data_IF_977801759806
#
_entry.id   IF_977801759806
#
_cell.length_a   1.000
_cell.length_b   1.000
_cell.length_c   1.000
_cell.angle_alpha   90.00
_cell.angle_beta   90.00
_cell.angle_gamma   90.00
#
_symmetry.space_group_name_H-M   'P 1'
#
loop_
_entity.id
_entity.type
_entity.pdbx_description
1 polymer ?
#
# COMPACT_ATOMS: atom_id res chain seq x y z
N UNK A 1 3.08 -34.59 -68.84
CA UNK A 1 3.96 -34.10 -68.87
C UNK A 1 4.19 -32.26 -69.09
N UNK A 2 4.94 -31.43 -67.98
CA UNK A 2 4.86 -30.28 -67.81
C UNK A 2 4.13 -29.16 -68.38
N UNK A 3 3.60 -27.53 -68.54
CA UNK A 3 4.34 -26.48 -67.77
C UNK A 3 5.06 -25.71 -67.65
N UNK A 4 4.43 -24.50 -68.96
CA UNK A 4 4.73 -23.13 -68.39
C UNK A 4 6.13 -22.33 -68.92
N UNK A 5 6.13 -21.02 -69.10
CA UNK A 5 5.49 -20.02 -69.26
C UNK A 5 5.72 -19.03 -70.69
N UNK A 6 4.84 -17.90 -70.68
CA UNK A 6 5.20 -16.88 -71.52
C UNK A 6 5.57 -15.61 -70.93
N UNK A 7 6.93 -14.38 -71.47
CA UNK A 7 6.76 -13.76 -70.93
C UNK A 7 6.60 -12.21 -70.67
N UNK A 8 6.45 -11.31 -69.86
CA UNK A 8 6.49 -9.97 -69.82
C UNK A 8 7.76 -8.82 -70.42
N UNK A 9 7.28 -7.83 -70.50
CA UNK A 9 7.74 -6.43 -71.06
C UNK A 9 7.01 -5.46 -70.82
N UNK A 10 6.84 -4.15 -70.41
CA UNK A 10 7.85 -3.30 -70.84
C UNK A 10 7.84 -1.70 -69.66
N UNK A 11 9.00 -1.22 -69.50
CA UNK A 11 9.27 0.35 -69.98
C UNK A 11 8.46 1.38 -69.13
N UNK A 12 9.53 2.60 -68.60
CA UNK A 12 9.18 3.71 -68.23
C UNK A 12 9.18 5.07 -68.97
N UNK A 13 9.22 6.06 -68.78
CA UNK A 13 8.47 6.81 -67.35
C UNK A 13 8.19 8.70 -67.59
N UNK A 14 8.14 9.66 -66.61
CA UNK A 14 8.19 11.09 -66.40
C UNK A 14 8.33 12.02 -65.34
N UNK A 15 9.07 12.47 -64.29
CA UNK A 15 10.03 14.20 -64.30
C UNK A 15 8.46 14.68 -64.29
N UNK A 16 8.56 15.71 -63.18
CA UNK A 16 9.55 17.16 -62.97
C UNK A 16 9.51 17.31 -61.21
N UNK A 17 10.67 17.82 -60.39
CA UNK A 17 11.38 19.06 -59.93
C UNK A 17 9.86 19.77 -58.84
N UNK A 18 10.43 20.43 -57.83
CA UNK A 18 11.38 20.99 -57.19
C UNK A 18 11.20 21.53 -55.72
N UNK A 19 12.66 21.87 -55.00
CA UNK A 19 12.83 22.15 -53.13
C UNK A 19 11.75 23.34 -52.87
N UNK A 20 12.28 23.80 -51.60
CA UNK A 20 12.74 23.89 -50.28
C UNK A 20 12.39 24.39 -49.03
N UNK A 21 12.97 24.47 -47.98
CA UNK A 21 13.55 24.51 -46.94
C UNK A 21 13.19 25.73 -45.55
N UNK A 22 12.54 25.43 -44.79
CA UNK A 22 12.95 26.10 -43.09
C UNK A 22 12.49 27.09 -42.66
N UNK A 23 11.70 26.83 -41.27
CA UNK A 23 12.13 27.77 -40.02
C UNK A 23 11.06 27.41 -39.17
N UNK A 24 11.61 27.18 -37.51
CA UNK A 24 11.19 26.91 -36.36
C UNK A 24 10.35 27.96 -35.53
N UNK A 25 9.57 27.78 -34.51
CA UNK A 25 8.80 28.67 -33.66
C UNK A 25 8.35 27.78 -32.19
N UNK A 26 8.81 28.50 -31.19
CA UNK A 26 8.01 27.96 -29.87
C UNK A 26 6.40 29.00 -29.46
N UNK A 27 5.62 27.94 -29.04
CA UNK A 27 4.45 28.36 -28.78
C UNK A 27 4.29 28.43 -27.05
N UNK A 28 4.60 29.34 -26.26
CA UNK A 28 4.36 29.22 -24.71
C UNK A 28 2.76 29.97 -24.83
N UNK A 29 2.21 29.64 -24.03
CA UNK A 29 0.88 30.37 -23.68
C UNK A 29 0.96 31.15 -22.49
N UNK A 30 1.17 32.82 -22.48
CA UNK A 30 1.28 33.53 -21.74
C UNK A 30 -0.10 34.47 -21.44
N UNK A 31 -0.65 34.34 -21.34
CA UNK A 31 -1.64 35.52 -20.88
C UNK A 31 -1.91 35.29 -19.49
N UNK A 32 -1.62 36.04 -18.38
CA UNK A 32 -1.95 36.54 -17.47
C UNK A 32 -2.29 37.84 -17.45
N UNK A 33 -3.26 38.74 -17.29
CA UNK A 33 -3.93 39.96 -16.73
C UNK A 33 -5.57 40.07 -16.41
N UNK A 34 -5.79 40.37 -14.91
CA UNK A 34 -6.67 41.08 -14.27
C UNK A 34 -7.69 41.65 -14.54
N UNK A 35 -8.97 41.26 -14.37
CA UNK A 35 -9.94 41.69 -13.66
C UNK A 35 -11.44 41.09 -13.41
N UNK A 36 -11.80 41.28 -12.13
CA UNK A 36 -12.89 40.27 -10.99
C UNK A 36 -14.02 40.59 -11.97
N UNK A 37 -14.69 39.00 -11.55
CA UNK A 37 -16.54 38.93 -11.72
C UNK A 37 -16.63 37.91 -11.25
N UNK A 38 -17.43 37.97 -10.20
CA UNK A 38 -18.11 36.86 -9.54
C UNK A 38 -19.88 36.60 -9.96
N UNK A 39 -19.70 35.63 -11.11
CA UNK A 39 -21.08 34.85 -10.70
C UNK A 39 -21.19 33.34 -10.81
N UNK A 40 -22.36 32.56 -9.93
CA UNK A 40 -22.66 31.55 -9.83
C UNK A 40 -23.15 30.98 -11.04
N UNK A 41 -23.32 29.62 -11.49
CA UNK A 41 -24.24 29.08 -11.91
C UNK A 41 -23.49 27.41 -11.68
N UNK A 42 -24.51 26.16 -11.24
CA UNK A 42 -25.69 26.28 -10.50
C UNK A 42 -25.91 24.37 -10.30
N UNK A 43 -26.36 24.21 -9.05
CA UNK A 43 -26.58 22.51 -8.80
C UNK A 43 -26.89 21.51 -9.62
N UNK A 44 -27.26 21.45 -10.81
CA UNK A 44 -28.21 20.59 -11.62
C UNK A 44 -27.19 19.45 -12.34
N UNK A 45 -26.44 19.27 -12.16
CA UNK A 45 -25.59 18.12 -12.47
C UNK A 45 -25.31 17.09 -11.37
N UNK A 46 -25.86 17.02 -10.50
CA UNK A 46 -24.82 16.16 -9.13
C UNK A 46 -26.41 15.76 -8.25
N UNK A 47 -27.57 16.23 -8.77
CA UNK A 47 -29.24 15.47 -8.21
C UNK A 47 -28.92 14.27 -9.11
N UNK A 48 -28.59 14.00 -10.40
CA UNK A 48 -28.77 12.78 -11.03
C UNK A 48 -27.94 11.28 -11.09
N UNK A 49 -26.80 11.88 -10.28
CA UNK A 49 -25.93 10.73 -9.96
C UNK A 49 -26.01 10.16 -8.06
N UNK A 50 -26.42 11.07 -7.28
CA UNK A 50 -27.31 10.80 -6.19
C UNK A 50 -28.30 9.84 -5.95
N UNK A 51 -29.43 9.84 -7.10
CA UNK A 51 -30.81 8.83 -7.41
C UNK A 51 -30.24 7.48 -7.59
N UNK A 52 -29.17 6.98 -7.93
CA UNK A 52 -29.02 5.60 -8.89
C UNK A 52 -28.35 4.55 -7.53
N UNK A 53 -27.75 5.52 -6.45
CA UNK A 53 -27.50 4.64 -5.31
C UNK A 53 -28.09 4.18 -3.82
N UNK A 54 -29.59 5.10 -3.76
CA UNK A 54 -30.43 4.85 -3.13
C UNK A 54 -31.17 3.48 -2.92
N UNK A 55 -30.78 2.84 -3.87
CA UNK A 55 -31.86 1.39 -4.92
C UNK A 55 -31.43 0.18 -3.82
N UNK A 56 -30.68 -0.31 -2.77
CA UNK A 56 -30.32 -1.17 -2.96
C UNK A 56 -30.55 -1.69 -1.40
N UNK A 57 -30.97 -1.02 0.01
CA UNK A 57 -31.12 -0.98 0.65
C UNK A 57 -32.57 -0.45 1.64
N UNK A 58 -33.53 -1.79 1.29
CA UNK A 58 -34.99 -1.65 2.30
C UNK A 58 -36.30 -2.42 1.66
N UNK A 59 -35.93 -3.77 2.37
CA UNK A 59 -37.02 -5.42 2.02
C UNK A 59 -36.75 -5.61 2.53
N UNK A 60 -36.89 -6.59 4.03
CA UNK A 60 -38.10 -6.71 4.50
C UNK A 60 -37.61 -7.28 5.95
N UNK A 61 -39.22 -6.95 6.95
CA UNK A 61 -39.31 -7.10 8.24
C UNK A 61 -39.98 -7.99 8.39
N UNK A 62 -39.83 -9.07 10.12
CA UNK A 62 -40.42 -9.39 11.24
C UNK A 62 -39.92 -10.65 11.86
N UNK A 63 -39.24 -10.16 13.10
CA UNK A 63 -39.57 -10.55 14.04
C UNK A 63 -39.27 -10.12 15.58
N UNK A 64 -40.17 -9.98 16.75
CA UNK A 64 -39.99 -9.62 18.01
C UNK A 64 -39.54 -10.27 18.55
N UNK A 65 -39.16 -9.67 19.70
CA UNK A 65 -39.07 -9.84 21.24
C UNK A 65 -38.12 -11.51 21.12
N UNK A 66 -36.68 -11.04 21.75
CA UNK A 66 -36.11 -11.56 22.99
C UNK A 66 -35.27 -10.42 23.35
N UNK A 67 -35.53 -9.95 24.83
CA UNK A 67 -35.10 -8.98 26.24
C UNK A 67 -33.41 -10.05 26.47
N UNK A 68 -32.38 -8.96 26.46
CA UNK A 68 -31.31 -9.71 27.23
C UNK A 68 -29.98 -10.00 26.49
N UNK A 69 -29.23 -9.28 26.22
CA UNK A 69 -27.53 -9.03 26.39
C UNK A 69 -27.01 -8.25 25.59
N UNK A 70 -25.95 -7.64 26.50
CA UNK A 70 -25.79 -6.06 26.23
C UNK A 70 -24.51 -5.67 24.84
N UNK A 71 -24.83 -4.88 24.09
CA UNK A 71 -23.83 -5.07 22.74
C UNK A 71 -22.49 -4.01 23.71
N UNK A 72 -21.18 -5.02 23.76
CA UNK A 72 -20.22 -4.29 23.55
C UNK A 72 -19.94 -3.16 22.71
N UNK A 73 -20.06 -1.96 23.17
CA UNK A 73 -19.28 -0.82 22.35
C UNK A 73 -18.08 -1.13 21.95
N UNK A 74 -17.61 -1.10 20.70
CA UNK A 74 -16.33 -0.36 20.04
C UNK A 74 -16.61 1.16 20.23
N UNK A 75 -14.90 1.20 21.63
CA UNK A 75 -14.88 2.72 21.97
C UNK A 75 -14.23 3.48 21.25
N UNK A 76 -14.99 4.55 20.60
CA UNK A 76 -14.58 5.57 19.88
C UNK A 76 -13.37 5.88 21.08
N UNK A 77 -12.25 6.00 21.12
CA UNK A 77 -10.83 6.18 22.20
C UNK A 77 -10.74 8.02 21.50
N UNK A 78 -10.86 8.43 20.36
CA UNK A 78 -11.02 9.86 20.15
C UNK A 78 -11.78 10.76 20.98
N UNK A 79 -12.84 10.26 21.30
CA UNK A 79 -13.99 10.98 21.51
C UNK A 79 -13.84 11.12 23.10
N UNK A 80 -13.01 10.47 24.13
CA UNK A 80 -13.05 9.98 25.73
C UNK A 80 -11.60 10.96 25.13
N UNK A 81 -10.70 11.22 24.62
CA UNK A 81 -9.57 11.83 24.87
C UNK A 81 -9.71 13.09 24.47
N UNK A 82 -10.46 13.61 23.59
CA UNK A 82 -10.92 15.09 23.36
C UNK A 82 -11.91 15.69 24.90
N UNK A 83 -13.18 15.23 25.11
CA UNK A 83 -13.68 15.72 26.37
C UNK A 83 -12.96 15.31 27.80
N UNK A 84 -11.76 15.46 28.01
CA UNK A 84 -10.90 15.49 29.05
C UNK A 84 -10.40 16.97 28.93
N UNK A 85 -10.29 17.61 27.96
CA UNK A 85 -9.30 18.58 27.22
C UNK A 85 -10.52 20.19 27.28
N UNK A 86 -11.67 19.99 27.73
CA UNK A 86 -12.54 20.50 27.11
C UNK A 86 -13.28 21.16 28.59
N UNK A 87 -12.78 20.91 29.84
CA UNK A 87 -13.54 21.68 31.28
C UNK A 87 -12.21 22.92 31.45
N UNK A 88 -13.01 23.92 31.20
CA UNK A 88 -12.34 25.17 31.98
C UNK A 88 -12.60 24.81 33.16
N UNK A 89 -11.43 25.76 34.01
CA UNK A 89 -11.05 25.12 35.44
C UNK A 89 -10.71 23.59 36.31
N UNK A 90 -9.53 23.59 36.18
CA UNK A 90 -9.24 22.39 37.42
C UNK A 90 -8.38 21.07 36.75
N UNK A 91 -6.89 21.22 36.65
CA UNK A 91 -6.25 20.46 36.24
C UNK A 91 -6.12 19.42 35.39
N UNK A 92 -4.93 19.20 34.42
CA UNK A 92 -5.04 18.49 33.34
C UNK A 92 -4.96 16.68 33.97
N UNK A 93 -6.29 16.40 33.61
CA UNK A 93 -6.09 14.51 33.87
C UNK A 93 -5.72 14.20 32.72
N UNK A 94 -4.88 14.29 32.18
CA UNK A 94 -4.17 13.41 31.00
C UNK A 94 -3.26 12.22 32.08
N UNK A 95 -3.13 11.63 30.68
CA UNK A 95 -2.09 10.25 31.82
C UNK A 95 -0.90 11.34 31.76
N UNK A 96 -0.18 10.53 32.87
CA UNK A 96 0.77 11.60 33.64
C UNK A 96 2.08 11.56 32.78
N UNK A 97 2.15 10.52 31.99
CA UNK A 97 3.46 10.68 31.31
C UNK A 97 3.29 11.64 29.75
N UNK A 98 2.26 11.83 29.51
CA UNK A 98 2.19 12.71 27.74
C UNK A 98 2.54 13.97 28.09
N UNK A 99 2.96 15.19 27.84
CA UNK A 99 3.44 16.86 27.54
C UNK A 99 3.08 17.29 26.05
N UNK A 100 2.81 18.30 26.28
CA UNK A 100 2.37 18.88 25.27
C UNK A 100 3.43 19.39 24.32
N UNK A 101 4.23 18.78 22.74
CA UNK A 101 5.31 19.61 22.01
C UNK A 101 4.83 20.87 21.84
N UNK A 102 6.32 22.09 22.10
CA UNK A 102 6.00 23.46 21.91
C UNK A 102 5.95 24.08 20.50
N UNK A 103 6.04 22.94 19.45
CA UNK A 103 6.17 22.75 18.01
C UNK A 103 5.23 21.94 17.26
N UNK A 104 4.27 23.30 17.11
CA UNK A 104 3.05 22.43 16.78
C UNK A 104 1.64 22.02 17.73
N UNK A 105 2.26 21.89 18.61
CA UNK A 105 1.16 21.96 19.64
C UNK A 105 0.17 20.69 19.93
N UNK A 106 1.24 18.96 19.12
CA UNK A 106 0.79 17.40 19.32
C UNK A 106 0.95 17.27 20.36
N UNK A 107 1.01 15.79 21.16
CA UNK A 107 1.25 15.06 22.50
C UNK A 107 2.55 14.46 22.19
N UNK A 108 3.22 14.01 23.00
CA UNK A 108 4.58 13.19 23.60
C UNK A 108 4.36 12.14 24.64
N UNK A 109 5.40 11.47 24.88
CA UNK A 109 5.69 10.93 26.14
C UNK A 109 6.63 11.06 26.55
N UNK A 110 6.61 11.49 27.40
CA UNK A 110 8.40 11.62 28.34
C UNK A 110 9.49 10.90 27.99
N UNK A 111 9.45 9.78 27.50
CA UNK A 111 10.55 8.90 27.35
C UNK A 111 10.75 8.44 26.26
N UNK A 112 9.70 9.14 25.03
CA UNK A 112 10.32 9.14 23.72
C UNK A 112 11.71 10.40 23.33
N UNK A 113 12.23 9.83 22.21
CA UNK A 113 13.74 10.33 22.11
C UNK A 113 13.01 11.50 21.30
N UNK A 114 12.77 12.92 20.94
CA UNK A 114 12.49 13.37 19.89
C UNK A 114 13.37 14.59 19.28
N UNK A 115 13.80 14.87 18.55
CA UNK A 115 14.97 15.98 18.22
C UNK A 115 14.07 17.74 18.23
N UNK A 116 14.89 18.55 19.12
CA UNK A 116 14.24 19.71 19.26
C UNK A 116 13.26 20.63 17.96
N UNK A 117 14.34 20.52 16.93
CA UNK A 117 13.74 20.88 15.75
C UNK A 117 12.27 20.06 14.95
N UNK A 118 11.85 19.00 15.73
CA UNK A 118 10.64 18.43 15.07
C UNK A 118 9.38 19.24 15.34
N UNK A 119 8.31 19.27 14.20
CA UNK A 119 7.32 19.11 14.55
C UNK A 119 6.02 18.63 14.27
N UNK A 120 5.52 19.09 15.55
CA UNK A 120 4.31 17.76 15.85
C UNK A 120 2.82 18.41 16.04
N UNK A 121 2.18 18.33 14.82
CA UNK A 121 0.60 19.18 14.82
C UNK A 121 -0.09 18.34 15.88
N UNK A 122 -1.22 19.33 15.99
CA UNK A 122 -2.39 19.36 16.67
C UNK A 122 -3.09 18.06 16.54
N UNK A 123 -3.12 16.82 17.49
CA UNK A 123 -3.84 15.91 17.42
C UNK A 123 -2.84 14.50 17.15
N UNK A 124 -1.52 15.16 17.11
CA UNK A 124 -0.54 13.84 16.90
C UNK A 124 -0.02 13.26 18.48
N UNK A 125 0.11 12.17 18.18
CA UNK A 125 0.63 11.30 19.50
C UNK A 125 1.92 11.12 19.37
N UNK A 126 3.05 10.93 20.20
CA UNK A 126 4.29 10.24 19.64
C UNK A 126 4.08 9.76 21.12
N UNK A 127 4.23 8.21 20.96
CA UNK A 127 4.15 6.90 22.48
C UNK A 127 5.73 7.10 22.78
N UNK A 128 5.35 6.78 23.87
CA UNK A 128 6.23 5.83 24.76
C UNK A 128 8.05 5.26 23.55
N UNK A 129 9.13 5.54 24.01
CA UNK A 129 10.29 5.29 23.43
C UNK A 129 11.08 5.13 22.44
N UNK A 130 10.10 6.25 21.65
CA UNK A 130 9.79 6.28 20.40
C UNK A 130 10.98 7.14 19.80
N UNK A 131 11.60 7.08 18.73
CA UNK A 131 13.01 8.33 18.20
C UNK A 131 12.59 8.53 17.21
N UNK A 132 12.36 10.24 17.07
CA UNK A 132 12.71 10.79 16.09
C UNK A 132 13.61 11.89 15.67
N UNK A 133 13.96 11.56 14.46
CA UNK A 133 15.47 12.50 14.26
C UNK A 133 14.77 13.54 13.66
N UNK A 134 15.99 14.78 13.92
CA UNK A 134 15.84 16.12 13.12
C UNK A 134 14.81 16.42 12.02
N UNK A 135 14.58 17.52 12.12
CA UNK A 135 13.48 17.92 10.99
C UNK A 135 12.31 17.25 10.38
N UNK A 136 11.82 16.40 11.33
CA UNK A 136 11.12 15.24 10.93
C UNK A 136 9.61 16.37 10.84
N UNK A 137 8.73 16.56 10.29
CA UNK A 137 7.27 16.48 10.12
C UNK A 137 6.12 15.82 10.71
N UNK A 138 5.43 16.18 11.87
CA UNK A 138 4.05 15.08 12.32
C UNK A 138 2.73 15.20 11.81
N UNK A 139 2.14 14.95 11.03
CA UNK A 139 0.76 15.83 10.52
C UNK A 139 -0.22 15.35 11.88
N UNK A 140 -1.20 16.25 11.55
CA UNK A 140 -2.52 16.46 12.75
C UNK A 140 -2.84 14.71 12.67
N UNK A 141 -3.22 14.34 13.58
CA UNK A 141 -3.98 12.69 14.33
C UNK A 141 -3.06 12.09 13.25
N UNK A 142 -1.97 12.18 13.41
CA UNK A 142 -0.86 11.18 13.02
C UNK A 142 -0.65 10.43 14.84
N UNK A 143 -0.25 9.23 14.60
CA UNK A 143 -0.15 8.03 15.87
C UNK A 143 1.19 7.50 15.31
N UNK A 144 2.04 7.82 16.47
CA UNK A 144 3.66 7.30 16.27
C UNK A 144 4.03 6.12 17.44
N UNK A 145 3.76 5.34 16.88
CA UNK A 145 3.42 4.28 18.48
C UNK A 145 4.75 3.96 19.47
N UNK A 146 4.63 2.99 20.34
CA UNK A 146 5.76 2.77 21.11
C UNK A 146 7.15 2.11 20.39
N UNK A 147 8.36 2.56 21.02
CA UNK A 147 9.79 2.12 20.08
C UNK A 147 9.27 2.24 18.61
N UNK A 148 8.65 3.17 17.80
CA UNK A 148 9.05 3.14 16.39
C UNK A 148 10.21 4.33 16.16
N UNK A 149 11.05 3.82 15.44
CA UNK A 149 11.89 4.95 15.16
C UNK A 149 11.41 5.56 13.63
N UNK A 150 11.84 6.97 13.57
CA UNK A 150 11.67 7.82 12.13
C UNK A 150 12.67 8.23 12.15
N UNK A 151 13.59 8.37 11.05
CA UNK A 151 14.67 8.74 10.44
C UNK A 151 14.98 10.54 10.35
N UNK A 152 15.90 11.30 10.32
CA UNK A 152 16.01 12.59 9.70
C UNK A 152 15.06 13.24 8.42
N UNK A 153 14.36 14.66 8.41
CA UNK A 153 13.91 15.03 7.69
C UNK A 153 12.65 14.28 6.85
N UNK A 154 11.90 13.16 7.57
CA UNK A 154 11.18 12.65 7.68
C UNK A 154 9.89 13.45 7.48
N UNK A 155 8.84 13.47 6.14
CA UNK A 155 7.63 13.79 6.52
C UNK A 155 6.31 13.22 6.71
N UNK A 156 5.29 13.04 7.38
CA UNK A 156 4.59 12.18 8.12
C UNK A 156 3.34 12.74 7.78
N UNK A 157 2.31 12.37 6.97
CA UNK A 157 0.99 12.81 6.77
C UNK A 157 -0.10 12.80 7.88
N UNK A 158 -1.23 13.20 7.47
CA UNK A 158 -2.19 13.06 8.44
C UNK A 158 -3.03 11.40 8.72
N UNK A 159 -3.30 11.92 10.02
CA UNK A 159 -3.78 10.12 10.21
C UNK A 159 -2.84 8.80 9.79
N UNK A 160 -2.12 8.97 9.86
CA UNK A 160 -0.79 8.22 9.65
C UNK A 160 -0.70 7.36 10.92
N UNK A 161 -0.91 6.21 11.06
CA UNK A 161 -0.49 4.80 11.84
C UNK A 161 0.49 4.11 12.15
N UNK A 162 1.45 4.52 12.77
CA UNK A 162 2.79 3.67 12.90
C UNK A 162 3.33 2.86 13.89
N UNK A 163 3.43 1.55 13.61
CA UNK A 163 3.34 0.63 15.05
C UNK A 163 5.01 -0.53 14.53
N UNK A 164 5.68 -0.95 15.46
CA UNK A 164 6.45 -1.88 15.41
C UNK A 164 7.53 -1.83 14.21
N UNK A 165 7.95 -0.35 13.88
CA UNK A 165 8.04 -0.17 12.28
C UNK A 165 9.51 0.59 12.92
N UNK A 166 10.40 0.81 11.84
CA UNK A 166 11.48 2.00 11.65
C UNK A 166 11.63 2.22 10.21
N UNK A 167 11.45 4.05 10.30
CA UNK A 167 11.28 4.51 8.92
C UNK A 167 12.53 5.35 9.00
N UNK A 168 12.99 4.78 7.67
CA UNK A 168 14.89 5.58 7.50
C UNK A 168 14.69 7.06 7.08
N UNK A 169 15.72 7.91 6.64
CA UNK A 169 15.81 9.09 6.44
C UNK A 169 14.62 9.82 4.91
N UNK A 170 14.47 10.91 5.12
CA UNK A 170 13.86 11.84 4.11
C UNK A 170 12.76 10.83 3.43
N UNK A 171 11.85 10.52 3.68
CA UNK A 171 10.61 9.82 3.86
C UNK A 171 9.54 10.37 3.59
N UNK A 172 8.87 10.39 2.51
CA UNK A 172 7.39 10.93 2.49
C UNK A 172 6.47 9.91 2.82
N UNK A 173 5.58 10.41 3.78
CA UNK A 173 4.25 8.96 4.22
C UNK A 173 3.14 9.55 3.89
N UNK A 174 2.33 9.58 2.75
CA UNK A 174 0.89 9.96 3.12
C UNK A 174 0.19 9.76 3.88
N UNK A 175 -1.24 10.33 3.57
CA UNK A 175 -2.05 10.51 4.89
C UNK A 175 -2.60 9.20 4.70
N UNK A 176 -2.94 9.09 5.90
CA UNK A 176 -3.85 7.72 6.27
C UNK A 176 -2.91 5.81 6.11
N UNK A 177 -1.53 6.30 5.99
CA UNK A 177 -0.83 5.24 6.01
C UNK A 177 -0.71 4.42 6.96
N UNK A 178 -1.05 3.09 6.97
CA UNK A 178 -0.67 2.18 8.25
C UNK A 178 0.31 1.56 8.54
N UNK A 179 1.76 1.36 9.15
CA UNK A 179 2.67 1.12 8.94
C UNK A 179 3.18 -0.47 10.01
N UNK A 180 3.10 -1.46 10.03
CA UNK A 180 3.77 -2.57 11.30
C UNK A 180 2.52 -3.05 12.12
N UNK A 181 1.43 -2.63 11.17
CA UNK A 181 0.27 -3.41 11.93
C UNK A 181 0.11 -5.47 11.66
N UNK A 182 0.12 -6.14 12.53
CA UNK A 182 -0.52 -7.65 12.47
C UNK A 182 -0.86 -7.71 10.97
N UNK A 183 -0.16 -8.72 10.46
CA UNK A 183 -0.58 -9.45 8.91
C UNK A 183 -1.83 -10.44 9.11
N UNK A 184 -1.89 -10.92 8.20
CA UNK A 184 -2.91 -12.12 8.24
C UNK A 184 -2.28 -13.37 8.77
N UNK A 185 -2.39 -13.64 9.69
CA UNK A 185 -2.30 -14.51 10.51
C UNK A 185 -3.49 -15.49 11.24
N UNK A 186 -3.91 -16.52 11.19
CA UNK A 186 -4.95 -16.92 11.72
C UNK A 186 -4.95 -18.89 11.36
N UNK A 187 -4.93 -19.21 13.04
CA UNK A 187 -5.27 -21.05 13.43
C UNK A 187 -6.73 -21.62 13.17
N UNK A 188 -7.08 -22.60 12.68
CA UNK A 188 -8.49 -22.99 13.11
C UNK A 188 -7.93 -24.29 14.45
N UNK A 189 -8.33 -24.24 15.34
CA UNK A 189 -8.64 -25.30 16.61
C UNK A 189 -8.86 -26.10 16.35
N UNK A 190 -9.16 -27.24 17.35
CA UNK A 190 -9.58 -28.59 17.37
C UNK A 190 -11.15 -28.47 16.77
N UNK A 191 -11.73 -27.06 17.86
CA UNK A 191 -13.33 -26.71 17.52
C UNK A 191 -13.65 -25.86 16.34
N UNK A 192 -12.68 -25.98 15.23
CA UNK A 192 -13.21 -25.11 14.07
C UNK A 192 -13.07 -23.57 14.07
N UNK A 193 -12.55 -22.86 15.30
CA UNK A 193 -12.65 -21.55 15.88
C UNK A 193 -11.60 -20.78 15.35
N UNK A 194 -11.75 -19.74 14.46
CA UNK A 194 -10.27 -19.11 14.23
C UNK A 194 -9.67 -18.46 15.19
N UNK A 195 -8.62 -18.89 15.81
CA UNK A 195 -7.75 -18.17 16.83
C UNK A 195 -6.27 -17.06 15.98
N UNK A 196 -6.41 -16.11 15.93
CA UNK A 196 -5.40 -15.18 15.61
C UNK A 196 -4.11 -15.63 16.22
N UNK A 197 -3.26 -16.00 14.99
CA UNK A 197 -1.64 -16.50 15.24
C UNK A 197 -0.76 -15.41 15.43
N UNK A 198 -0.31 -15.06 16.62
CA UNK A 198 0.63 -13.89 17.53
C UNK A 198 1.81 -13.86 16.16
N UNK A 199 2.28 -12.86 15.23
CA UNK A 199 3.13 -12.43 14.07
C UNK A 199 4.76 -12.15 15.19
N UNK A 200 4.60 -13.20 16.01
CA UNK A 200 5.99 -13.41 16.68
C UNK A 200 6.61 -14.35 15.94
N UNK A 201 8.10 -14.42 16.10
CA UNK A 201 8.94 -15.54 15.07
C UNK A 201 9.09 -16.76 15.94
N UNK A 202 8.31 -17.56 14.93
CA UNK A 202 8.13 -18.77 15.48
C UNK A 202 9.55 -19.79 15.45
N UNK A 203 10.35 -19.78 16.44
CA UNK A 203 11.52 -20.36 16.69
C UNK A 203 10.83 -21.79 16.80
N UNK A 204 10.91 -22.89 15.56
CA UNK A 204 10.92 -23.99 16.08
C UNK A 204 11.35 -24.74 16.74
N UNK A 205 10.97 -24.95 17.95
CA UNK A 205 11.89 -25.38 19.57
C UNK A 205 11.33 -27.04 19.07
N UNK A 206 13.02 -27.67 18.81
CA UNK A 206 12.85 -29.31 18.73
C UNK A 206 13.78 -29.68 20.06
N UNK A 207 12.87 -30.52 20.80
CA UNK A 207 12.73 -30.38 22.17
C UNK A 207 13.64 -31.26 22.61
N UNK A 208 14.68 -31.42 22.31
CA UNK A 208 16.38 -31.82 23.05
C UNK A 208 17.56 -31.16 23.40
N UNK A 209 17.63 -29.73 23.31
CA UNK A 209 19.01 -29.56 23.39
C UNK A 209 18.82 -27.90 24.44
N UNK A 210 19.69 -28.16 26.00
CA UNK A 210 19.95 -27.37 26.64
C UNK A 210 19.32 -26.54 27.53
N UNK A 211 18.63 -26.32 28.44
CA UNK A 211 17.74 -25.55 29.30
C UNK A 211 18.57 -23.74 29.43
N UNK A 212 19.84 -23.95 29.52
CA UNK A 212 21.00 -22.68 29.37
C UNK A 212 20.85 -22.06 28.39
N UNK A 213 21.04 -22.66 27.14
CA UNK A 213 20.81 -22.22 25.90
C UNK A 213 20.08 -21.53 25.47
N UNK A 214 18.62 -22.20 26.24
CA UNK A 214 17.61 -21.90 25.66
C UNK A 214 17.04 -20.26 26.29
N UNK A 215 17.57 -20.27 27.62
CA UNK A 215 17.56 -19.08 28.37
C UNK A 215 17.74 -17.43 27.92
N UNK A 216 18.97 -17.86 27.27
CA UNK A 216 19.71 -16.95 26.28
C UNK A 216 19.39 -16.64 24.86
N UNK A 217 19.05 -17.93 24.08
CA UNK A 217 18.67 -17.71 22.55
C UNK A 217 17.07 -17.45 22.95
N UNK A 218 15.99 -17.52 24.26
CA UNK A 218 14.95 -17.27 23.92
C UNK A 218 14.95 -16.12 24.67
N UNK A 219 15.60 -15.23 25.41
CA UNK A 219 15.53 -13.91 24.72
C UNK A 219 15.97 -12.84 23.49
N UNK A 220 16.59 -14.26 23.16
CA UNK A 220 16.88 -13.30 21.97
C UNK A 220 15.91 -13.57 20.26
N UNK A 221 15.18 -14.61 20.36
CA UNK A 221 14.34 -15.56 20.15
C UNK A 221 12.29 -14.46 20.14
N UNK A 222 12.16 -14.35 20.93
CA UNK A 222 11.17 -13.20 21.23
C UNK A 222 10.90 -11.60 21.03
N UNK A 223 12.44 -11.59 19.46
CA UNK A 223 12.21 -10.40 18.82
C UNK A 223 10.87 -10.20 17.93
N UNK A 224 10.48 -8.75 18.48
CA UNK A 224 8.96 -8.57 17.39
C UNK A 224 9.72 -8.51 16.33
N UNK A 225 9.64 -8.70 15.70
CA UNK A 225 9.57 -8.59 14.26
C UNK A 225 8.93 -7.14 13.70
N UNK A 226 9.21 -6.44 12.51
CA UNK A 226 9.20 -5.12 12.47
C UNK A 226 8.80 -5.26 11.21
N UNK A 227 8.16 -3.47 10.16
CA UNK A 227 8.15 -3.29 8.83
C UNK A 227 9.04 -2.17 9.35
N UNK A 228 10.43 -2.48 8.06
CA UNK A 228 11.79 -1.82 7.92
C UNK A 228 11.38 -0.96 7.06
N UNK A 229 11.50 -0.10 6.67
CA UNK A 229 11.59 1.32 5.81
C UNK A 229 12.73 2.11 5.38
N UNK A 230 12.99 1.56 4.02
CA UNK A 230 14.64 2.54 3.90
C UNK A 230 14.19 4.11 3.57
N UNK A 231 15.48 4.34 3.03
CA UNK A 231 15.47 5.67 2.66
C UNK A 231 15.23 6.34 1.94
N UNK A 232 14.57 8.00 1.94
CA UNK A 232 14.16 7.81 0.21
C UNK A 232 12.89 7.51 -0.14
N UNK A 233 12.29 6.88 0.87
CA UNK A 233 10.77 6.04 0.03
C UNK A 233 9.59 6.66 0.35
N UNK A 234 8.82 7.02 -0.66
CA UNK A 234 7.62 7.79 -0.67
C UNK A 234 6.82 6.31 -0.64
N UNK A 235 5.57 6.64 0.19
CA UNK A 235 4.43 5.95 0.24
C UNK A 235 3.02 6.54 0.26
N UNK A 236 2.14 6.56 -0.46
CA UNK A 236 1.00 6.96 -1.11
C UNK A 236 0.04 6.73 -0.22
N UNK A 237 -1.05 7.26 -0.28
CA UNK A 237 -1.92 7.73 0.36
C UNK A 237 -2.98 6.51 1.15
N UNK A 238 -3.23 5.94 2.18
CA UNK A 238 -3.97 4.67 2.72
C UNK A 238 -3.22 3.26 2.35
N UNK A 239 -2.01 3.23 2.28
CA UNK A 239 -1.21 2.45 2.09
C UNK A 239 -0.92 1.12 2.91
N UNK A 240 -1.03 0.11 3.08
CA UNK A 240 -0.94 -0.75 4.08
C UNK A 240 0.61 -1.47 4.39
N UNK A 241 1.29 -1.62 5.11
CA UNK A 241 2.68 -2.24 5.30
C UNK A 241 2.48 -3.41 6.62
N UNK A 242 2.36 -4.52 6.46
CA UNK A 242 2.27 -5.62 7.87
C UNK A 242 3.72 -5.58 8.49
N UNK A 243 3.37 -6.12 9.26
CA UNK A 243 4.72 -6.13 9.97
C UNK A 243 5.43 -7.71 9.81
N UNK A 244 6.52 -8.10 9.47
CA UNK A 244 7.01 -9.30 10.11
C UNK A 244 6.50 -10.03 11.11
N UNK A 245 6.12 -11.73 10.57
CA UNK A 245 6.30 -12.84 11.48
C UNK A 245 7.80 -14.09 11.95
N UNK A 246 8.13 -13.49 10.81
CA UNK A 246 9.02 -14.73 10.95
C UNK A 246 10.75 -13.94 10.48
N UNK A 247 10.13 -13.57 9.62
CA UNK A 247 11.23 -12.17 9.24
C UNK A 247 10.90 -10.67 9.17
N UNK A 248 11.96 -9.83 9.21
CA UNK A 248 11.17 -8.11 9.27
C UNK A 248 10.45 -8.45 7.64
N UNK A 249 9.02 -7.39 7.72
CA UNK A 249 9.10 -6.48 6.19
C UNK A 249 9.70 -5.40 6.02
N UNK A 250 10.88 -5.86 4.27
CA UNK A 250 11.71 -4.45 4.19
C UNK A 250 11.07 -3.86 2.91
N UNK A 251 11.30 -2.67 2.85
CA UNK A 251 11.16 -1.61 2.01
C UNK A 251 12.40 -0.67 1.56
N UNK A 252 12.64 -1.55 0.45
CA UNK A 252 14.67 -0.86 -0.06
C UNK A 252 14.60 0.47 -0.28
N UNK A 253 15.41 1.72 -0.41
CA UNK A 253 15.78 2.53 -0.55
C UNK A 253 15.58 3.28 -1.45
N UNK A 254 14.77 4.45 -1.92
CA UNK A 254 14.25 4.69 -2.93
C UNK A 254 13.13 4.23 -3.85
N UNK A 255 12.18 3.22 -3.04
CA UNK A 255 11.33 2.84 -4.08
C UNK A 255 10.21 4.04 -3.53
N UNK A 256 9.36 3.95 -4.50
CA UNK A 256 8.14 4.61 -4.36
C UNK A 256 6.66 4.12 -4.74
N UNK A 257 6.11 4.10 -3.82
CA UNK A 257 4.87 2.79 -3.29
C UNK A 257 3.34 4.14 -3.78
N UNK A 258 2.58 3.98 -4.34
CA UNK A 258 1.44 4.91 -5.04
C UNK A 258 0.81 4.44 -3.86
N UNK A 259 -1.32 5.19 -3.88
CA UNK A 259 -1.88 4.73 -2.84
C UNK A 259 -2.38 3.35 -2.84
N UNK A 260 -3.13 3.00 -2.27
CA UNK A 260 -3.90 1.51 -1.41
C UNK A 260 -3.25 0.76 -2.13
N UNK A 261 -2.18 0.72 -2.25
CA UNK A 261 -1.62 -0.77 -2.17
C UNK A 261 -0.85 -1.36 -0.63
N UNK A 262 -0.94 -2.92 -0.70
CA UNK A 262 -1.42 -3.68 0.36
C UNK A 262 0.00 -4.74 0.47
N UNK A 263 1.04 -4.40 1.29
CA UNK A 263 2.13 -4.98 1.52
C UNK A 263 1.81 -6.34 3.12
N UNK A 264 2.11 -7.24 2.28
CA UNK A 264 1.69 -8.53 3.20
C UNK A 264 2.58 -8.50 3.82
N UNK A 265 2.82 -9.52 5.69
CA UNK A 265 4.00 -9.82 6.53
C UNK A 265 5.05 -10.67 5.61
N UNK A 266 6.09 -10.29 6.02
CA UNK A 266 7.63 -10.21 5.56
C UNK A 266 7.61 -10.43 3.93
N UNK A 267 7.17 -9.03 3.59
CA UNK A 267 7.56 -9.15 2.00
C UNK A 267 9.05 -8.29 2.11
N UNK A 268 9.93 -8.83 0.92
CA UNK A 268 11.32 -8.16 0.95
C UNK A 268 10.89 -7.45 -0.11
N UNK A 269 11.17 -5.99 -0.35
CA UNK A 269 10.96 -4.86 -1.84
C UNK A 269 12.52 -4.63 -1.88
N UNK A 270 13.31 -4.46 -3.09
CA UNK A 270 14.78 -4.13 -3.20
C UNK A 270 14.95 -2.72 -3.25
N UNK A 271 15.82 -1.92 -3.78
CA UNK A 271 15.77 -0.86 -3.81
C UNK A 271 15.22 -0.01 -5.22
N UNK A 272 14.93 1.42 -5.35
CA UNK A 272 14.44 1.72 -6.58
C UNK A 272 13.26 0.97 -7.58
N UNK A 273 12.38 0.86 -6.67
CA UNK A 273 11.07 0.22 -7.30
C UNK A 273 9.76 0.91 -7.41
N UNK A 274 8.81 0.77 -8.29
CA UNK A 274 7.69 1.70 -8.23
C UNK A 274 6.93 0.64 -8.04
N UNK A 275 5.65 0.52 -7.28
CA UNK A 275 4.90 0.32 -7.20
C UNK A 275 3.59 1.31 -7.44
N UNK A 276 2.66 1.68 -8.92
CA UNK A 276 1.50 1.87 -8.66
C UNK A 276 0.35 1.08 -7.81
N UNK A 277 -0.36 2.42 -7.99
CA UNK A 277 -2.02 2.26 -7.08
C UNK A 277 -2.57 0.71 -7.29
N UNK A 278 -3.47 0.45 -6.35
CA UNK A 278 -3.89 -0.54 -5.62
C UNK A 278 -3.38 -2.28 -6.31
N UNK A 279 -1.61 -1.38 -6.09
CA UNK A 279 -0.37 -3.26 -5.90
C UNK A 279 -1.42 -3.92 -5.08
N UNK A 280 -1.22 -5.43 -5.31
CA UNK A 280 -1.70 -6.05 -3.58
C UNK A 280 -0.61 -7.34 -3.54
N UNK A 281 0.50 -7.27 -2.77
CA UNK A 281 1.30 -8.25 -2.31
C UNK A 281 1.39 -9.08 -1.43
N UNK A 282 1.20 -10.66 -1.94
CA UNK A 282 0.64 -11.60 -0.41
C UNK A 282 2.24 -11.68 0.49
N UNK A 283 1.91 -12.14 1.45
CA UNK A 283 2.92 -12.57 2.25
C UNK A 283 4.34 -12.95 1.85
N UNK A 284 5.12 -13.10 2.84
CA UNK A 284 6.50 -13.73 2.13
C UNK A 284 7.20 -13.78 0.30
N UNK A 285 6.78 -12.91 -0.09
CA UNK A 285 7.12 -12.48 -1.04
C UNK A 285 8.19 -11.80 -1.34
N UNK A 286 9.40 -12.05 -2.26
CA UNK A 286 10.95 -11.25 -2.35
C UNK A 286 10.93 -10.78 -4.06
N UNK A 287 11.14 -9.40 -4.14
CA UNK A 287 11.29 -8.53 -4.99
C UNK A 287 12.66 -7.94 -4.86
N UNK A 288 13.24 -7.99 -6.35
CA UNK A 288 14.43 -7.83 -6.71
C UNK A 288 14.35 -5.82 -6.64
N UNK A 289 15.62 -5.47 -6.69
CA UNK A 289 15.95 -4.21 -7.69
C UNK A 289 15.22 -3.52 -8.65
N UNK A 290 14.85 -2.43 -8.70
CA UNK A 290 14.35 -1.86 -10.02
C UNK A 290 12.84 -2.55 -10.65
N UNK A 291 12.60 -2.89 -9.71
CA UNK A 291 10.71 -3.85 -10.17
C UNK A 291 9.77 -2.48 -10.06
N UNK A 292 9.10 -2.58 -11.32
CA UNK A 292 7.87 -1.92 -11.70
C UNK A 292 6.66 -2.60 -11.67
N UNK A 293 5.39 -2.43 -11.28
CA UNK A 293 4.44 -2.88 -10.92
C UNK A 293 3.15 -2.09 -11.16
N UNK A 294 3.06 -1.94 -12.82
CA UNK A 294 1.48 -0.62 -13.07
C UNK A 294 0.50 -1.37 -12.19
N UNK A 295 -0.83 -0.84 -11.90
CA UNK A 295 -2.20 0.12 -11.21
C UNK A 295 -2.46 -1.68 -10.98
N UNK A 296 -2.76 -2.17 -9.80
CA UNK A 296 -3.22 -3.54 -9.65
C UNK A 296 -3.12 -4.79 -9.97
N UNK A 297 -1.42 -4.55 -9.82
CA UNK A 297 -0.97 -5.69 -10.37
C UNK A 297 -1.12 -6.98 -8.70
N UNK A 298 -0.96 -7.85 -8.90
CA UNK A 298 -1.53 -8.97 -7.91
C UNK A 298 -0.23 -9.64 -7.46
N UNK A 299 -0.04 -10.21 -6.62
CA UNK A 299 1.40 -10.92 -6.13
C UNK A 299 1.00 -12.08 -5.25
N UNK A 300 1.05 -13.08 -5.52
CA UNK A 300 0.76 -14.63 -4.79
C UNK A 300 1.83 -14.82 -3.47
N UNK A 301 1.36 -15.35 -2.69
CA UNK A 301 2.69 -15.41 -1.72
C UNK A 301 3.73 -16.50 -2.23
N UNK A 302 4.90 -16.18 -1.00
CA UNK A 302 6.26 -17.07 -1.29
C UNK A 302 6.37 -16.98 -2.72
N UNK A 303 6.10 -16.19 -3.93
CA UNK A 303 7.07 -15.81 -4.96
C UNK A 303 7.92 -14.94 -4.78
N UNK A 304 9.26 -15.11 -5.66
CA UNK A 304 10.04 -14.54 -5.79
C UNK A 304 10.38 -13.79 -7.31
N UNK A 305 10.49 -12.69 -7.50
CA UNK A 305 10.48 -11.73 -8.91
C UNK A 305 12.23 -11.42 -8.86
N UNK A 306 12.91 -11.35 -9.80
CA UNK A 306 13.87 -10.68 -9.89
C UNK A 306 14.22 -9.07 -10.40
N UNK A 307 15.36 -8.63 -10.01
CA UNK A 307 15.39 -7.14 -10.35
C UNK A 307 15.13 -6.78 -11.70
N UNK A 308 14.96 -5.85 -12.22
CA UNK A 308 14.42 -5.33 -13.40
C UNK A 308 13.51 -5.79 -14.41
N UNK A 309 12.27 -6.29 -12.82
CA UNK A 309 10.96 -6.80 -14.18
C UNK A 309 10.35 -5.92 -14.27
N UNK A 310 9.00 -5.94 -15.52
CA UNK A 310 8.01 -4.60 -15.00
C UNK A 310 7.14 -5.54 -15.77
N UNK A 311 6.27 -5.05 -14.47
CA UNK A 311 4.85 -5.88 -14.64
C UNK A 311 3.73 -4.64 -15.06
N UNK A 312 3.21 -5.05 -16.17
CA UNK A 312 1.70 -4.02 -16.68
C UNK A 312 0.99 -4.36 -15.64
N UNK A 313 -0.02 -3.37 -15.34
CA UNK A 313 -1.13 -3.47 -15.28
C UNK A 313 -1.89 -4.14 -14.77
N UNK A 314 -2.87 -4.76 -14.10
CA UNK A 314 -3.87 -5.78 -13.95
C UNK A 314 -3.16 -7.55 -14.16
N UNK A 315 -1.86 -7.50 -13.82
CA UNK A 315 -1.30 -8.60 -14.44
C UNK A 315 -1.38 -9.12 -12.69
N UNK A 316 -1.28 -10.97 -12.80
CA UNK A 316 -1.27 -11.35 -11.75
C UNK A 316 0.09 -12.15 -11.97
N UNK A 317 1.29 -12.20 -10.60
CA UNK A 317 2.36 -13.07 -10.50
C UNK A 317 1.57 -14.36 -9.73
N UNK A 318 1.70 -15.89 -10.34
CA UNK A 318 1.51 -17.00 -9.55
C UNK A 318 2.61 -17.87 -9.69
N UNK A 319 3.81 -17.46 -10.04
CA UNK A 319 5.07 -18.35 -9.84
C UNK A 319 6.05 -17.27 -10.11
N UNK A 320 7.16 -17.74 -9.88
CA UNK A 320 8.67 -17.41 -9.88
C UNK A 320 8.39 -16.62 -10.91
N UNK A 321 9.43 -15.27 -11.23
CA UNK A 321 9.91 -14.61 -11.94
C UNK A 321 11.23 -14.91 -11.74
N UNK A 322 12.28 -15.33 -12.99
CA UNK A 322 13.33 -15.66 -12.82
C UNK A 322 14.42 -14.89 -13.54
N UNK A 323 13.49 -14.30 -14.61
CA UNK A 323 14.21 -13.42 -16.28
C UNK A 323 13.72 -11.97 -15.66
N UNK A 324 14.76 -10.89 -16.10
CA UNK A 324 14.36 -9.64 -16.29
C UNK A 324 13.42 -9.78 -17.56
N UNK A 325 12.59 -8.35 -17.74
CA UNK A 325 11.91 -8.30 -18.70
C UNK A 325 10.36 -7.86 -18.37
N UNK A 326 9.69 -8.13 -19.43
CA UNK A 326 8.47 -7.43 -18.94
C UNK A 326 7.43 -8.31 -19.55
N UNK A 327 6.60 -8.47 -18.60
CA UNK A 327 5.30 -9.13 -18.26
C UNK A 327 3.94 -8.94 -17.78
N UNK A 328 3.08 -9.49 -18.46
CA UNK A 328 1.49 -8.76 -18.84
C UNK A 328 0.30 -9.70 -18.86
N UNK A 329 -0.78 -9.61 -18.45
CA UNK A 329 -1.69 -10.77 -18.57
C UNK A 329 -3.41 -10.29 -18.44
N UNK A 330 -3.86 -8.78 -18.65
CA UNK A 330 -4.93 -8.28 -18.79
C UNK A 330 -5.78 -7.26 -19.67
N UNK A 331 -5.91 -6.86 -21.25
CA UNK A 331 -6.14 -6.19 -21.35
C UNK A 331 -7.52 -6.01 -21.71
N UNK A 332 -8.48 -4.72 -21.73
CA UNK A 332 -10.31 -5.05 -21.81
C UNK A 332 -10.11 -5.17 -23.87
N UNK A 333 -10.81 -6.81 -23.86
CA UNK A 333 -10.75 -6.41 -25.54
C UNK A 333 -12.25 -6.31 -25.87
N UNK A 334 -12.83 -5.83 -26.89
CA UNK A 334 -14.64 -6.00 -26.75
C UNK A 334 -15.01 -7.30 -26.56
N UNK A 335 -16.39 -6.93 -25.55
CA UNK A 335 -16.70 -8.10 -24.86
C UNK A 335 -17.08 -9.40 -25.87
N UNK A 336 -17.31 -9.38 -27.05
CA UNK A 336 -17.71 -10.05 -28.47
C UNK A 336 -16.05 -10.98 -28.20
N UNK A 337 -15.25 -10.21 -28.39
CA UNK A 337 -13.88 -10.74 -29.14
C UNK A 337 -13.84 -11.87 -27.23
N UNK A 338 -13.63 -11.25 -26.25
CA UNK A 338 -13.31 -11.83 -24.75
C UNK A 338 -13.92 -12.90 -25.06
N UNK A 339 -15.66 -13.27 -24.89
CA UNK A 339 -16.59 -14.28 -25.01
C UNK A 339 -16.06 -15.19 -26.21
N UNK A 340 -15.68 -15.00 -27.33
CA UNK A 340 -14.79 -15.91 -27.97
C UNK A 340 -13.71 -16.66 -27.72
N UNK A 341 -12.88 -15.69 -27.29
CA UNK A 341 -11.49 -15.77 -26.60
C UNK A 341 -11.61 -17.47 -24.99
N UNK A 342 -12.28 -17.01 -24.49
CA UNK A 342 -13.63 -17.63 -22.98
C UNK A 342 -13.54 -18.89 -23.71
N UNK A 343 -14.43 -19.00 -24.63
CA UNK A 343 -15.09 -20.23 -25.23
C UNK A 343 -14.27 -21.41 -26.01
N UNK A 344 -13.29 -20.20 -26.57
CA UNK A 344 -12.24 -21.55 -27.61
C UNK A 344 -11.51 -21.82 -26.15
N UNK A 345 -10.83 -21.34 -25.17
CA UNK A 345 -10.12 -21.98 -24.12
C UNK A 345 -10.51 -22.86 -23.49
N UNK A 346 -12.19 -22.76 -23.05
CA UNK A 346 -12.90 -23.91 -22.41
C UNK A 346 -13.05 -25.42 -23.23
N UNK A 347 -12.97 -25.73 -24.91
CA UNK A 347 -13.16 -26.45 -25.31
C UNK A 347 -11.89 -27.28 -25.52
N UNK A 348 -10.59 -26.21 -26.11
CA UNK A 348 -9.14 -26.72 -25.76
C UNK A 348 -9.17 -27.78 -24.75
N UNK A 349 -9.31 -27.12 -23.35
CA UNK A 349 -8.94 -27.87 -22.47
C UNK A 349 -9.76 -29.20 -22.40
N UNK A 350 -11.07 -29.01 -23.16
CA UNK A 350 -12.03 -30.71 -23.08
C UNK A 350 -11.45 -31.47 -23.70
N UNK A 351 -10.75 -31.09 -25.23
CA UNK A 351 -10.24 -32.10 -26.16
C UNK A 351 -8.80 -32.46 -25.64
N UNK A 352 -8.01 -32.18 -25.21
CA UNK A 352 -7.00 -32.43 -23.93
C UNK A 352 -6.57 -33.62 -23.17
N UNK A 353 -8.14 -33.35 -22.42
CA UNK A 353 -8.37 -34.72 -22.15
C UNK A 353 -9.64 -35.82 -21.98
N UNK A 354 -9.34 -36.54 -23.22
CA UNK A 354 -9.86 -37.42 -23.00
C UNK A 354 -9.70 -39.22 -22.83
N UNK A 355 -9.15 -39.01 -21.74
CA UNK A 355 -8.70 -40.32 -20.96
C UNK A 355 -9.02 -40.46 -19.38
N UNK A 356 -9.71 -39.67 -19.29
CA UNK A 356 -10.38 -40.21 -17.79
C UNK A 356 -11.87 -40.55 -17.60
N UNK A 357 -11.58 -41.71 -18.39
CA UNK A 357 -13.27 -42.37 -18.17
C UNK A 357 -12.76 -44.10 -17.66
#
# INVERSE_FOLDING_TARGET
MLVQPKSRRTKKPSITKALPVKHGGYSGSNTNRHQGVLSLLGPQLMASALRRLAAAFYCWPHLQFVRSLSPLRFGNGYRSFVSSVSSEDGAPTGHPDFGQWKNGGGFFHKSACIDPTVFIEFGAVVHSKSVVGEHVCIGSGAVIGPSVTVGQSTKIGYNVALSNCSIGDSCIIHNGVCIGQDGFGFMVDEHGNMLKKPQVSDAFINRSILLYVFLVFFFLILKMLNARIGNHVEIGANTCVDRGSWRDTVVGDHSKIDNLVQIGHNVVIGKNCILCGLVGIAGSVTIGDYVTMGGRVAVRDHVSIVSKVRLAGMSCVTKDITEPGDYGGFPAVPAHQWRRQVTNYSRTSKQRNPGNH
#
